data_IF_719483045164
#
_entry.id   IF_719483045164
#
_cell.length_a   1.000
_cell.length_b   1.000
_cell.length_c   1.000
_cell.angle_alpha   90.00
_cell.angle_beta   90.00
_cell.angle_gamma   90.00
#
_symmetry.space_group_name_H-M   'P 1'
#
loop_
_entity.id
_entity.type
_entity.pdbx_description
1 polymer ?
#
# COMPACT_ATOMS: atom_id res chain seq x y z
N UNK A 1 18.33 12.93 -9.96
CA UNK A 1 17.77 11.93 -9.30
C UNK A 1 16.28 11.64 -8.42
N UNK A 2 15.83 10.72 -8.96
CA UNK A 2 14.24 10.70 -8.91
C UNK A 2 13.95 9.76 -7.23
N UNK A 3 14.43 9.68 -6.50
CA UNK A 3 14.47 9.24 -5.53
C UNK A 3 14.01 10.58 -4.37
N UNK A 4 13.04 9.86 -3.70
CA UNK A 4 12.57 10.51 -2.69
C UNK A 4 13.22 10.65 -1.53
N UNK A 5 13.77 11.76 -0.89
CA UNK A 5 14.66 11.70 0.58
C UNK A 5 13.71 10.88 1.69
N UNK A 6 14.54 10.55 2.44
CA UNK A 6 13.48 10.22 3.91
C UNK A 6 14.57 10.58 4.85
N UNK A 7 14.83 10.44 6.01
CA UNK A 7 15.33 10.57 7.09
C UNK A 7 16.12 11.71 6.98
N UNK A 8 16.53 12.81 7.96
CA UNK A 8 17.45 13.78 8.39
C UNK A 8 18.14 13.15 9.66
N UNK A 9 19.91 12.43 9.05
CA UNK A 9 20.30 12.24 10.37
C UNK A 9 21.32 13.10 11.30
N UNK A 10 21.59 12.68 12.39
CA UNK A 10 21.76 13.97 13.65
C UNK A 10 22.99 14.51 12.39
N UNK A 11 24.26 14.08 11.70
CA UNK A 11 25.13 14.83 11.20
C UNK A 11 24.63 15.93 10.11
N UNK A 12 23.06 15.70 9.65
CA UNK A 12 22.46 16.92 8.84
C UNK A 12 22.36 16.64 7.63
N UNK A 13 22.98 15.16 7.26
CA UNK A 13 23.06 14.50 5.91
C UNK A 13 21.49 13.95 5.86
N UNK A 14 21.01 13.74 4.77
CA UNK A 14 19.57 13.29 4.32
C UNK A 14 19.83 11.98 3.41
N UNK A 15 19.38 10.78 3.74
CA UNK A 15 19.39 9.80 3.25
C UNK A 15 18.42 9.86 2.19
N UNK A 16 19.43 9.45 1.15
CA UNK A 16 18.51 9.67 -0.25
C UNK A 16 18.85 8.46 -1.37
N UNK A 17 18.50 7.24 -1.52
CA UNK A 17 19.29 6.65 -2.25
C UNK A 17 19.36 5.48 -1.58
N UNK A 18 19.10 5.42 0.06
CA UNK A 18 19.84 4.17 0.81
C UNK A 18 18.94 4.41 1.72
N UNK A 19 19.21 2.77 2.04
CA UNK A 19 17.94 2.25 2.91
C UNK A 19 17.63 3.00 4.10
N UNK A 20 16.72 3.49 4.68
CA UNK A 20 15.97 3.90 6.06
C UNK A 20 16.11 3.08 6.90
N UNK A 21 16.01 1.96 7.07
CA UNK A 21 16.12 0.97 8.17
C UNK A 21 17.42 0.96 8.18
N UNK A 22 18.02 1.19 9.55
CA UNK A 22 18.96 0.85 9.74
C UNK A 22 19.64 -0.76 10.04
N UNK A 23 19.05 -1.26 10.19
CA UNK A 23 19.37 -2.79 10.33
C UNK A 23 19.79 -3.44 8.98
N UNK A 24 19.19 -3.11 7.91
CA UNK A 24 19.18 -3.36 6.60
C UNK A 24 20.24 -2.24 5.57
N UNK A 25 20.50 -1.03 6.56
CA UNK A 25 21.64 -0.05 5.97
C UNK A 25 22.99 -0.38 6.51
N UNK A 26 22.73 -0.99 7.49
CA UNK A 26 24.36 -0.90 8.55
C UNK A 26 24.68 -2.08 8.65
N UNK A 27 23.31 -3.21 8.75
CA UNK A 27 24.38 -4.68 9.39
C UNK A 27 24.05 -4.95 7.83
N UNK A 28 23.52 -5.22 7.26
CA UNK A 28 23.14 -6.13 6.31
C UNK A 28 23.60 -4.86 5.01
N UNK A 29 24.27 -4.30 4.73
CA UNK A 29 25.11 -3.68 3.89
C UNK A 29 23.77 -2.89 2.70
N UNK A 30 23.06 -2.88 3.56
CA UNK A 30 22.01 -2.17 2.33
C UNK A 30 20.93 -3.03 1.73
N UNK A 31 21.46 -4.39 1.34
CA UNK A 31 20.59 -5.38 0.90
C UNK A 31 19.92 -6.07 1.71
N UNK A 32 18.48 -6.10 1.61
CA UNK A 32 18.10 -7.25 3.16
C UNK A 32 16.44 -7.19 2.43
N UNK A 33 15.86 -8.65 3.07
CA UNK A 33 14.33 -9.09 2.53
C UNK A 33 13.54 -8.07 3.70
N UNK A 34 14.02 -7.77 4.49
CA UNK A 34 12.63 -6.55 5.26
C UNK A 34 12.52 -5.47 5.03
N UNK A 35 13.49 -4.61 4.64
CA UNK A 35 13.37 -3.20 3.99
C UNK A 35 14.66 -2.86 2.79
N UNK A 36 14.30 -2.13 1.94
CA UNK A 36 15.15 -1.47 1.37
C UNK A 36 14.75 -1.32 -0.45
N UNK A 37 13.44 -1.85 -0.64
CA UNK A 37 13.24 -1.68 -1.97
C UNK A 37 13.04 -0.37 -2.34
N UNK A 38 13.51 0.13 -3.33
CA UNK A 38 13.02 1.75 -4.09
C UNK A 38 12.27 0.88 -5.34
N UNK A 39 11.13 1.76 -5.27
CA UNK A 39 10.39 1.84 -6.53
C UNK A 39 9.52 2.83 -6.95
N UNK A 40 8.81 2.90 -8.09
CA UNK A 40 7.77 3.68 -8.39
C UNK A 40 6.30 2.94 -8.56
N UNK A 41 5.36 3.77 -8.62
CA UNK A 41 3.58 3.69 -8.86
C UNK A 41 3.54 2.82 -9.86
N UNK A 42 4.04 3.09 -11.11
CA UNK A 42 4.18 1.85 -12.23
C UNK A 42 4.75 0.59 -12.22
N UNK A 43 6.08 0.61 -11.99
CA UNK A 43 6.35 -0.64 -11.70
C UNK A 43 5.80 -1.96 -10.44
N UNK A 44 5.04 -1.27 -8.95
CA UNK A 44 4.57 -1.39 -8.21
C UNK A 44 3.15 -2.34 -9.06
N UNK A 45 2.29 -1.66 -9.75
CA UNK A 45 1.06 -1.80 -10.25
C UNK A 45 1.53 -2.97 -11.54
N UNK A 46 2.63 -2.95 -12.17
CA UNK A 46 2.86 -4.30 -12.66
C UNK A 46 2.96 -5.83 -11.89
N UNK A 47 3.58 -5.01 -11.13
CA UNK A 47 3.94 -6.31 -9.72
C UNK A 47 2.53 -6.49 -9.35
N UNK A 48 1.55 -5.68 -9.35
CA UNK A 48 -0.12 -6.04 -8.64
C UNK A 48 -0.90 -6.44 -9.10
N UNK A 49 -0.79 -6.15 -11.00
CA UNK A 49 -1.13 -7.28 -11.89
C UNK A 49 -0.91 -8.49 -12.02
N UNK A 50 0.49 -8.74 -12.09
CA UNK A 50 0.81 -10.08 -11.76
C UNK A 50 0.54 -10.76 -11.04
N UNK A 51 0.35 -10.23 -9.68
CA UNK A 51 -0.38 -11.16 -8.64
C UNK A 51 -1.78 -11.51 -8.81
N UNK A 52 -2.80 -10.38 -8.92
CA UNK A 52 -4.03 -10.71 -9.75
C UNK A 52 -4.27 -11.52 -10.45
N UNK A 53 -3.68 -11.47 -11.52
CA UNK A 53 -3.46 -12.34 -13.19
C UNK A 53 -3.44 -13.87 -12.68
N UNK A 54 -2.96 -14.13 -11.23
CA UNK A 54 -2.39 -15.15 -10.73
C UNK A 54 -0.62 -15.72 -11.35
N UNK A 55 0.09 -14.64 -11.18
CA UNK A 55 1.72 -14.82 -10.99
C UNK A 55 2.06 -14.87 -12.44
N UNK A 56 1.51 -13.74 -13.41
CA UNK A 56 1.60 -13.91 -14.58
C UNK A 56 0.93 -12.06 -15.16
N UNK A 57 2.10 -11.53 -15.88
CA UNK A 57 2.19 -10.25 -16.87
C UNK A 57 2.70 -10.39 -18.07
N UNK A 58 1.95 -10.04 -18.95
CA UNK A 58 2.12 -9.91 -20.74
C UNK A 58 3.09 -11.22 -20.99
N UNK A 59 2.56 -11.54 -20.50
CA UNK A 59 2.73 -13.40 -21.22
C UNK A 59 4.07 -14.04 -20.42
N UNK A 60 4.62 -13.02 -19.31
CA UNK A 60 5.52 -13.76 -18.56
C UNK A 60 5.19 -14.29 -17.01
N UNK A 61 5.49 -14.96 -16.38
CA UNK A 61 5.47 -15.97 -15.13
C UNK A 61 6.59 -15.76 -14.32
N UNK A 62 5.86 -15.08 -12.79
CA UNK A 62 6.89 -14.83 -12.03
C UNK A 62 6.80 -15.93 -10.69
N UNK A 63 5.45 -16.50 -10.88
CA UNK A 63 4.94 -17.10 -9.83
C UNK A 63 3.64 -18.39 -10.43
N UNK A 64 3.90 -19.27 -9.86
CA UNK A 64 2.11 -20.00 -10.05
C UNK A 64 1.17 -20.19 -9.62
N UNK A 65 0.18 -20.02 -10.24
CA UNK A 65 -1.27 -19.71 -9.55
C UNK A 65 -1.16 -19.92 -8.65
N UNK A 66 -0.82 -21.25 -7.52
CA UNK A 66 -0.98 -21.84 -6.67
C UNK A 66 0.44 -21.28 -5.39
N UNK A 67 1.00 -20.59 -5.98
CA UNK A 67 2.09 -19.84 -5.00
C UNK A 67 1.85 -18.60 -5.05
N UNK A 68 0.67 -17.85 -5.95
CA UNK A 68 0.41 -17.07 -5.44
C UNK A 68 -1.33 -16.56 -4.19
N UNK A 69 -2.03 -18.47 -4.72
CA UNK A 69 -2.69 -18.57 -3.40
C UNK A 69 -2.02 -18.35 -2.19
N UNK A 70 -0.76 -19.35 -2.38
CA UNK A 70 -0.58 -19.48 -0.76
C UNK A 70 0.39 -18.42 -0.28
N UNK A 71 0.94 -17.59 -1.01
CA UNK A 71 1.47 -16.28 -0.63
C UNK A 71 -0.10 -14.79 0.08
N UNK A 72 -0.84 -15.40 -0.29
CA UNK A 72 -2.11 -14.45 0.29
C UNK A 72 -2.78 -15.26 0.85
N UNK A 73 -3.04 -16.61 1.22
CA UNK A 73 -3.56 -17.20 2.03
C UNK A 73 -3.07 -17.12 3.64
N UNK A 74 -3.45 -16.76 4.53
CA UNK A 74 -3.25 -16.95 6.31
C UNK A 74 -3.03 -18.62 6.57
N UNK A 75 -2.32 -19.00 6.63
CA UNK A 75 -1.39 -20.51 7.09
C UNK A 75 -2.21 -21.04 8.37
N UNK A 76 -2.98 -22.31 8.52
CA UNK A 76 -3.79 -22.66 9.60
C UNK A 76 -3.36 -22.64 10.83
N UNK A 77 -1.61 -22.53 10.97
CA UNK A 77 -0.58 -23.16 12.13
C UNK A 77 -0.39 -21.57 12.55
N UNK A 78 -0.96 -20.84 11.90
CA UNK A 78 -0.57 -19.27 12.43
C UNK A 78 -2.07 -18.10 11.68
N UNK A 79 -3.01 -19.18 12.40
CA UNK A 79 -3.85 -18.31 11.82
C UNK A 79 -4.13 -16.95 12.69
N UNK A 80 -3.97 -17.02 13.76
CA UNK A 80 -4.23 -16.26 15.02
C UNK A 80 -2.83 -14.75 14.74
N UNK A 81 -2.12 -15.37 13.76
CA UNK A 81 -1.32 -14.21 13.65
C UNK A 81 -1.75 -12.73 12.40
N UNK A 82 -2.70 -13.25 11.26
CA UNK A 82 -3.36 -12.56 10.74
C UNK A 82 -2.20 -12.26 9.60
N UNK A 83 -0.84 -12.93 9.61
CA UNK A 83 0.01 -13.01 7.92
C UNK A 83 -0.07 -14.20 7.47
N UNK A 84 0.21 -13.44 6.19
CA UNK A 84 0.40 -14.58 5.04
C UNK A 84 2.15 -14.68 4.81
N UNK A 85 2.46 -15.33 3.47
CA UNK A 85 4.10 -14.91 3.47
C UNK A 85 4.06 -14.04 2.80
N UNK A 86 4.60 -13.24 3.56
CA UNK A 86 4.86 -11.90 3.36
C UNK A 86 3.97 -10.41 3.09
N UNK A 87 2.67 -10.83 3.29
CA UNK A 87 1.67 -10.11 3.63
C UNK A 87 0.87 -10.04 4.36
N UNK A 88 0.15 -8.65 4.79
CA UNK A 88 -0.66 -8.84 5.98
C UNK A 88 -2.15 -8.43 5.35
N UNK A 89 -2.82 -9.27 6.53
CA UNK A 89 -4.39 -9.96 6.17
C UNK A 89 -5.29 -9.28 7.31
N UNK A 90 -5.26 -9.84 8.25
CA UNK A 90 -6.29 -9.54 9.70
C UNK A 90 -4.81 -8.67 10.80
N UNK A 91 -3.70 -8.45 11.00
CA UNK A 91 -3.14 -7.60 12.06
C UNK A 91 -4.07 -6.65 11.91
N UNK A 92 -3.19 -5.69 13.32
CA UNK A 92 -3.43 -4.38 13.47
C UNK A 92 -3.20 -3.31 12.71
N UNK A 93 -1.99 -3.69 11.90
CA UNK A 93 -1.64 -3.44 10.23
C UNK A 93 -2.55 -3.34 9.69
N UNK A 94 -3.17 -4.07 9.48
CA UNK A 94 -4.32 -4.01 8.42
C UNK A 94 -5.66 -3.13 8.36
N UNK A 95 -5.86 -2.30 9.89
CA UNK A 95 -6.40 -1.47 9.92
C UNK A 95 -6.40 0.23 8.59
N UNK A 96 -4.85 -0.43 7.95
CA UNK A 96 -4.41 0.86 7.24
C UNK A 96 -4.86 0.34 5.86
N UNK A 97 -5.86 -0.80 5.95
CA UNK A 97 -6.68 -1.20 4.95
C UNK A 97 -7.93 -0.92 4.16
N UNK A 98 -8.79 0.00 5.60
CA UNK A 98 -9.68 0.93 5.83
C UNK A 98 -10.79 -0.34 6.59
N UNK A 99 -12.13 0.25 6.00
CA UNK A 99 -13.03 -0.79 6.35
C UNK A 99 -14.13 -1.43 5.74
N UNK A 100 -13.83 -1.17 4.28
CA UNK A 100 -14.83 -1.34 3.33
C UNK A 100 -14.23 -1.78 2.14
N UNK A 101 -13.06 -2.98 2.27
CA UNK A 101 -12.34 -4.13 1.61
C UNK A 101 -12.92 -5.53 2.05
N UNK A 102 -12.96 -6.25 1.21
CA UNK A 102 -13.31 -7.98 1.44
C UNK A 102 -12.32 -8.25 2.32
N UNK A 103 -12.75 -9.63 3.35
CA UNK A 103 -12.14 -10.35 3.47
C UNK A 103 -10.53 -11.02 3.07
N UNK A 104 -10.59 -11.06 1.77
CA UNK A 104 -9.53 -11.23 0.86
C UNK A 104 -8.80 -10.34 0.58
N UNK A 105 -8.84 -9.57 0.78
CA UNK A 105 -7.80 -8.46 0.88
C UNK A 105 -6.69 -8.56 1.67
N UNK A 106 -5.46 -8.40 0.95
CA UNK A 106 -4.49 -7.74 1.36
C UNK A 106 -2.92 -7.09 0.70
N UNK A 107 -2.65 -7.12 2.03
CA UNK A 107 -1.22 -5.74 1.41
C UNK A 107 0.24 -5.74 2.77
N UNK A 108 0.49 -4.84 2.01
CA UNK A 108 1.33 -4.27 3.07
C UNK A 108 2.07 -2.64 3.37
N UNK A 109 2.73 -2.33 4.69
CA UNK A 109 2.86 -1.03 4.66
C UNK A 109 4.49 -0.93 4.86
N UNK A 110 4.87 -0.12 4.08
CA UNK A 110 6.18 0.54 4.60
C UNK A 110 6.57 1.55 5.65
N UNK A 111 7.55 1.80 6.65
CA UNK A 111 7.47 2.63 8.12
C UNK A 111 7.85 3.82 6.97
N UNK A 112 8.27 4.28 6.39
CA UNK A 112 8.55 5.02 5.50
C UNK A 112 7.56 6.09 4.81
N UNK A 113 6.50 5.94 4.81
CA UNK A 113 4.74 6.55 4.81
C UNK A 113 4.13 5.14 3.69
N UNK A 114 4.99 4.82 2.47
CA UNK A 114 4.28 3.67 1.80
C UNK A 114 3.28 2.76 1.93
N UNK A 115 2.06 3.02 1.15
CA UNK A 115 1.55 1.40 1.47
C UNK A 115 0.92 0.56 -0.02
N UNK A 116 1.04 -0.76 0.07
CA UNK A 116 -0.28 -1.65 -1.24
C UNK A 116 -0.91 -2.42 -0.56
N UNK A 117 -2.27 -2.08 -1.10
CA UNK A 117 -3.56 -3.03 -0.47
C UNK A 117 -3.68 -3.66 -2.40
N UNK A 118 -4.28 -5.11 -1.98
CA UNK A 118 -4.74 -5.51 -3.40
C UNK A 118 -6.10 -6.06 -3.19
N UNK A 119 -6.98 -5.88 -3.76
CA UNK A 119 -8.34 -6.89 -3.49
C UNK A 119 -8.30 -7.80 -5.15
N UNK A 120 -8.28 -8.68 -4.45
CA UNK A 120 -8.71 -9.78 -6.11
C UNK A 120 -9.87 -10.15 -5.99
N UNK A 121 -11.11 -9.79 -5.30
CA UNK A 121 -12.29 -10.20 -5.63
C UNK A 121 -12.87 -8.78 -6.35
N UNK A 122 -12.01 -7.97 -6.38
CA UNK A 122 -12.80 -6.61 -7.60
C UNK A 122 -11.71 -6.11 -8.17
N UNK A 123 -10.74 -7.27 -8.48
CA UNK A 123 -9.83 -6.64 -9.22
C UNK A 123 -8.28 -5.50 -9.40
N UNK A 124 -8.79 -5.07 -7.84
CA UNK A 124 -8.41 -3.68 -7.37
C UNK A 124 -6.98 -3.74 -6.75
N UNK A 125 -6.30 -2.79 -7.36
CA UNK A 125 -5.03 -2.65 -6.51
C UNK A 125 -4.74 -1.28 -5.69
N UNK A 126 -4.74 -0.59 -4.52
CA UNK A 126 -4.10 0.60 -3.96
C UNK A 126 -2.92 0.47 -4.13
N UNK A 127 -2.13 1.64 -4.83
CA UNK A 127 -0.75 2.04 -4.54
C UNK A 127 -0.50 3.55 -3.73
N UNK A 128 -0.29 3.66 -2.55
CA UNK A 128 0.26 5.05 -1.91
C UNK A 128 1.80 5.37 -1.61
N UNK A 129 2.21 6.26 -2.24
CA UNK A 129 3.55 6.32 -2.16
C UNK A 129 4.13 7.70 -1.38
N UNK A 130 3.62 8.13 -0.11
CA UNK A 130 4.04 9.30 0.66
C UNK A 130 4.99 8.70 1.47
N UNK A 131 5.21 9.77 2.02
CA UNK A 131 6.89 9.66 3.19
C UNK A 131 6.64 10.67 4.37
N UNK A 132 6.86 9.78 4.97
CA UNK A 132 6.36 10.42 6.20
C UNK A 132 7.37 10.14 7.24
N UNK A 133 8.61 10.20 6.89
CA UNK A 133 9.65 10.63 7.63
C UNK A 133 10.55 11.41 6.94
N UNK A 134 10.36 12.15 6.38
CA UNK A 134 11.28 13.50 6.24
C UNK A 134 10.48 14.55 6.20
N UNK A 135 11.63 15.88 6.81
CA UNK A 135 12.60 15.48 7.34
C UNK A 135 13.10 14.72 8.18
N UNK A 136 11.87 14.65 9.67
CA UNK A 136 11.92 14.24 10.77
C UNK A 136 11.19 13.04 10.83
N UNK A 137 11.01 12.13 11.82
CA UNK A 137 10.47 10.69 11.61
C UNK A 137 9.49 11.00 13.12
N UNK A 138 8.16 10.48 13.14
CA UNK A 138 7.40 11.20 13.96
C UNK A 138 5.97 11.12 13.62
N UNK A 139 5.49 11.05 12.17
CA UNK A 139 4.29 11.47 11.77
C UNK A 139 3.83 10.53 11.17
N UNK A 140 2.35 9.92 11.94
CA UNK A 140 1.57 8.63 11.79
C UNK A 140 0.47 9.08 10.28
N UNK A 141 0.84 8.39 9.45
CA UNK A 141 -0.16 8.06 7.77
C UNK A 141 -1.18 6.82 8.26
N UNK A 142 -1.41 6.60 9.05
CA UNK A 142 -2.37 5.21 9.44
C UNK A 142 -3.80 5.80 8.93
N UNK A 143 -4.15 6.39 9.36
CA UNK A 143 -5.31 7.50 8.98
C UNK A 143 -5.53 8.05 7.46
N UNK A 144 -4.67 8.25 6.92
CA UNK A 144 -4.41 8.22 5.43
C UNK A 144 -4.48 7.88 4.65
N UNK A 145 -4.00 6.07 4.83
CA UNK A 145 -3.92 5.30 4.01
C UNK A 145 -5.27 4.27 4.08
N UNK A 146 -5.97 4.48 5.57
CA UNK A 146 -7.45 4.11 5.78
C UNK A 146 -8.23 4.90 4.87
N UNK A 147 -7.92 6.14 4.81
CA UNK A 147 -9.32 7.20 4.20
C UNK A 147 -9.14 7.03 2.43
N UNK A 148 -7.85 6.89 2.22
CA UNK A 148 -7.99 6.29 0.75
C UNK A 148 -8.03 5.38 0.23
N UNK A 149 -7.43 4.16 1.43
CA UNK A 149 -8.52 2.81 1.07
C UNK A 149 -9.82 2.87 0.70
N UNK A 150 -10.93 3.37 1.84
CA UNK A 150 -12.11 3.99 1.95
C UNK A 150 -13.05 4.28 0.96
N UNK A 151 -11.75 5.34 0.54
CA UNK A 151 -12.41 6.33 -0.96
C UNK A 151 -12.45 5.80 -2.13
N UNK A 152 -11.70 4.62 -2.27
CA UNK A 152 -11.23 3.82 -4.01
C UNK A 152 -12.22 2.65 -3.45
N UNK A 153 -12.42 1.80 -2.15
CA UNK A 153 -13.07 0.99 -1.75
C UNK A 153 -15.24 0.98 -2.31
N UNK A 154 -15.16 3.04 -1.83
CA UNK A 154 -16.43 3.41 -1.79
C UNK A 154 -16.79 3.41 -3.17
N UNK A 155 -15.95 3.89 -4.02
CA UNK A 155 -16.14 4.21 -5.93
C UNK A 155 -16.51 2.84 -6.32
N UNK A 156 -15.74 1.62 -6.21
CA UNK A 156 -16.05 0.50 -6.43
C UNK A 156 -17.35 -0.40 -5.90
N UNK A 157 -17.88 -0.33 -5.02
CA UNK A 157 -18.63 -0.99 -3.67
C UNK A 157 -19.87 0.83 -4.13
N UNK A 158 -21.07 0.02 -4.65
CA UNK A 158 -22.61 1.20 -4.28
C UNK A 158 -22.08 0.73 -2.50
N UNK A 159 -21.79 2.05 -1.62
CA UNK A 159 -22.47 2.36 -0.47
C UNK A 159 -23.75 2.74 -0.11
N UNK A 160 -24.72 2.29 0.57
CA UNK A 160 -26.03 2.42 1.23
C UNK A 160 -25.61 3.40 1.97
N UNK A 161 -26.78 4.48 2.29
CA UNK A 161 -26.61 5.89 2.42
C UNK A 161 -26.83 5.86 3.46
N UNK A 162 -25.86 5.25 4.74
CA UNK A 162 -25.58 5.62 6.19
C UNK A 162 -24.93 6.48 7.07
N UNK A 163 -23.73 7.43 5.71
CA UNK A 163 -22.82 8.40 6.67
C UNK A 163 -23.62 9.54 6.84
N UNK A 164 -23.39 9.66 8.51
CA UNK A 164 -23.36 11.74 8.27
C UNK A 164 -22.58 12.71 7.63
N UNK A 165 -23.62 13.81 7.75
CA UNK A 165 -23.79 14.53 6.09
C UNK A 165 -21.58 15.13 5.97
N UNK A 166 -20.75 14.66 7.24
CA UNK A 166 -19.37 15.27 6.71
C UNK A 166 -18.61 14.69 5.75
N UNK A 167 -18.96 12.90 6.11
CA UNK A 167 -18.17 11.88 4.85
C UNK A 167 -18.80 12.10 3.61
N UNK A 168 -20.39 12.35 3.80
CA UNK A 168 -20.62 12.29 2.92
C UNK A 168 -20.14 13.53 1.53
N UNK A 169 -20.43 14.83 2.47
CA UNK A 169 -19.90 15.56 1.68
C UNK A 169 -18.76 15.30 0.93
N UNK A 170 -17.57 15.24 1.87
CA UNK A 170 -15.84 14.72 0.95
C UNK A 170 -16.08 13.63 -0.03
N UNK A 171 -16.96 12.58 0.40
CA UNK A 171 -17.14 11.35 -0.67
C UNK A 171 -17.39 12.26 -2.00
N UNK A 172 -18.35 13.05 -2.33
CA UNK A 172 -19.26 13.74 -3.33
C UNK A 172 -17.86 14.48 -3.69
N UNK A 173 -17.18 15.27 -3.40
CA UNK A 173 -16.25 15.98 -3.81
C UNK A 173 -15.19 15.35 -4.39
N UNK A 174 -14.75 14.17 -4.38
CA UNK A 174 -14.64 13.13 -4.69
C UNK A 174 -14.65 12.11 -6.48
N UNK A 175 -15.93 12.03 -5.96
CA UNK A 175 -16.99 11.95 -6.59
C UNK A 175 -17.22 12.60 -8.40
N UNK A 176 -16.93 13.59 -8.47
CA UNK A 176 -17.19 14.91 -9.08
C UNK A 176 -15.58 14.58 -10.14
N UNK A 177 -14.87 13.92 -10.27
CA UNK A 177 -13.52 13.19 -10.76
C UNK A 177 -13.99 12.36 -11.94
N UNK A 178 -13.26 11.91 -12.92
CA UNK A 178 -13.95 11.11 -13.92
C UNK A 178 -13.89 9.88 -13.42
N UNK A 179 -14.98 9.08 -13.28
CA UNK A 179 -15.06 7.65 -12.52
C UNK A 179 -13.91 6.78 -13.48
N UNK A 180 -13.31 6.14 -11.60
CA UNK A 180 -12.54 5.53 -11.30
C UNK A 180 -13.09 3.88 -12.50
N UNK A 181 -12.57 3.26 -13.03
CA UNK A 181 -12.99 1.88 -13.83
C UNK A 181 -12.08 0.69 -12.75
N UNK A 182 -12.85 -0.35 -13.01
CA UNK A 182 -12.05 -1.54 -12.20
C UNK A 182 -10.74 -1.81 -12.70
N UNK A 183 -10.80 -1.43 -13.32
CA UNK A 183 -8.93 -1.71 -13.71
C UNK A 183 -8.30 -0.79 -14.17
N UNK A 184 -8.55 0.61 -13.40
CA UNK A 184 -7.55 2.00 -12.97
C UNK A 184 -6.80 1.60 -11.64
N UNK A 185 -5.51 1.54 -11.62
CA UNK A 185 -4.92 1.93 -10.58
C UNK A 185 -4.69 3.48 -10.13
N UNK A 186 -5.64 3.21 -8.76
CA UNK A 186 -5.52 4.58 -8.38
C UNK A 186 -3.90 5.10 -7.52
N UNK A 187 -3.43 5.83 -8.47
CA UNK A 187 -2.46 6.63 -7.59
C UNK A 187 -2.73 7.88 -6.84
N UNK A 188 -2.49 8.00 -5.92
CA UNK A 188 -2.43 9.04 -4.92
C UNK A 188 -1.23 9.62 -4.39
N UNK A 189 -0.79 10.69 -5.42
CA UNK A 189 1.02 11.40 -5.15
C UNK A 189 0.47 12.37 -4.35
N UNK A 190 0.70 12.64 -2.65
CA UNK A 190 0.67 13.53 -1.90
C UNK A 190 1.75 14.77 -2.23
N UNK A 191 1.58 15.67 -2.39
CA UNK A 191 2.32 17.27 -2.02
C UNK A 191 1.25 17.58 -1.22
N UNK A 192 1.00 17.26 0.18
CA UNK A 192 0.43 17.89 1.24
C UNK A 192 1.68 18.55 1.84
N UNK A 193 1.83 19.61 1.27
CA UNK A 193 2.83 20.69 1.94
C UNK A 193 2.22 21.64 1.28
N UNK A 194 1.48 22.39 2.45
CA UNK A 194 0.64 23.56 2.28
C UNK A 194 -0.36 23.90 3.42
N UNK A 195 -0.46 24.59 4.51
CA UNK A 195 -1.18 24.79 5.67
C UNK A 195 -0.58 24.73 6.81
#
# INVERSE_FOLDING_TARGET
NNIAPTEKQPNGQVLCGQVHDPLARVMNGGISGNAGVFSCADDIAILCAALQNGGEWNGRRILSPLGVKAMRTVPRTTASLGRTLGWDNFTAYASNNGDLFGPNTYGHTGYTGTSIIIDPDNDTSVILLINAVHPEDGHSVVRLRSLVANAVAASIYPIPRIYTDHYYKRFLQFMDEPAITSKDIVMLGNSLTEG
#
